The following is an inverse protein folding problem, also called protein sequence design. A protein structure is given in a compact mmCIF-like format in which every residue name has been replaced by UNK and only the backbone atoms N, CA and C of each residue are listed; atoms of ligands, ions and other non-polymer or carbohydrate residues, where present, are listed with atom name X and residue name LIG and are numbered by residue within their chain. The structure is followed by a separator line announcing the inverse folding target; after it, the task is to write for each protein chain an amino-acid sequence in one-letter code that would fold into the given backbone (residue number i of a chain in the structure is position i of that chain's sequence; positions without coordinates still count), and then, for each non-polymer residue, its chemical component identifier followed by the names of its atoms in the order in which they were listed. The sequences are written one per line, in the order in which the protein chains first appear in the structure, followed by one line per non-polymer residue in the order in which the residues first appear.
data_IF_697601626357
#
_entry.id   IF_697601626357
#
_cell.length_a   1.000
_cell.length_b   1.000
_cell.length_c   1.000
_cell.angle_alpha   90.00
_cell.angle_beta   90.00
_cell.angle_gamma   90.00
#
_symmetry.space_group_name_H-M   'P 1'
#
loop_
_entity.id
_entity.type
_entity.pdbx_description
1 polymer ?
#
# COMPACT_ATOMS: atom_id res chain seq x y z
N UNK A 1 0.57 5.50 -2.07
CA UNK A 1 -0.36 5.61 -1.01
C UNK A 1 -0.92 4.89 -0.26
N UNK A 2 -0.51 4.99 1.20
CA UNK A 2 -1.20 4.08 1.89
C UNK A 2 -2.23 4.59 2.82
N UNK A 3 -3.40 4.91 2.55
CA UNK A 3 -4.30 5.64 3.80
C UNK A 3 -4.03 4.85 5.11
N UNK A 4 -3.14 4.95 6.05
CA UNK A 4 -3.58 4.91 7.11
C UNK A 4 -4.70 5.19 7.95
N UNK A 5 -5.80 4.80 8.02
CA UNK A 5 -7.10 5.05 8.72
C UNK A 5 -6.27 5.26 10.01
N UNK A 6 -5.70 6.05 11.03
CA UNK A 6 -5.43 6.23 12.37
C UNK A 6 -7.16 6.52 12.75
N UNK A 7 -7.13 5.28 13.82
CA UNK A 7 -8.96 5.22 14.62
C UNK A 7 -8.22 6.23 15.78
N UNK A 8 -8.93 7.55 15.83
CA UNK A 8 -8.72 8.82 16.84
C UNK A 8 -9.28 7.61 18.49
N UNK A 9 -8.40 7.27 19.24
CA UNK A 9 -8.81 6.86 20.77
C UNK A 9 -8.71 7.62 21.57
N UNK A 10 -9.40 8.84 21.26
CA UNK A 10 -8.86 9.88 22.76
C UNK A 10 -9.53 9.27 24.28
N UNK A 11 -7.92 8.69 25.08
CA UNK A 11 -7.98 8.76 26.26
C UNK A 11 -6.51 9.13 27.29
N UNK A 12 -6.77 10.31 28.02
CA UNK A 12 -5.46 10.91 28.72
C UNK A 12 -5.27 9.99 29.79
N UNK A 13 -4.24 9.75 30.01
CA UNK A 13 -3.81 9.87 31.21
C UNK A 13 -2.45 9.21 31.75
N UNK A 14 -1.10 10.19 31.85
CA UNK A 14 0.13 10.16 32.86
C UNK A 14 0.95 9.10 33.22
N UNK A 15 1.92 9.14 32.63
CA UNK A 15 3.56 8.81 32.95
C UNK A 15 3.58 7.41 33.50
N UNK A 16 4.90 7.01 32.80
CA UNK A 16 6.02 6.53 33.36
C UNK A 16 7.00 6.10 32.81
N UNK A 17 8.18 6.38 32.38
CA UNK A 17 9.22 6.00 31.78
C UNK A 17 9.67 4.73 31.66
N UNK A 18 10.31 4.43 30.65
CA UNK A 18 10.88 3.42 29.90
C UNK A 18 11.84 3.84 28.79
N UNK A 19 12.82 4.37 28.85
CA UNK A 19 14.13 4.52 27.59
C UNK A 19 14.33 3.46 25.96
N UNK A 20 13.73 3.64 25.41
CA UNK A 20 13.85 2.72 24.30
C UNK A 20 13.55 3.99 22.73
N UNK A 21 14.87 4.82 22.35
CA UNK A 21 14.52 5.63 21.36
C UNK A 21 13.66 5.54 20.19
N UNK A 22 12.36 5.52 20.97
CA UNK A 22 11.42 5.82 19.59
C UNK A 22 11.53 7.41 18.97
N UNK A 23 11.94 7.12 17.83
CA UNK A 23 12.00 8.65 17.19
C UNK A 23 10.29 8.81 16.81
N UNK A 24 9.96 10.17 17.89
CA UNK A 24 8.80 10.41 17.50
C UNK A 24 8.63 11.36 16.29
N UNK A 25 8.10 10.20 15.77
CA UNK A 25 6.93 10.93 14.57
C UNK A 25 6.07 12.05 14.87
N UNK A 26 6.98 13.28 15.34
CA UNK A 26 5.95 14.15 16.08
C UNK A 26 5.11 14.45 14.72
N UNK A 27 4.43 15.48 15.62
CA UNK A 27 3.55 16.32 14.43
C UNK A 27 4.55 17.49 13.57
N UNK A 28 5.93 17.74 13.54
CA UNK A 28 6.19 18.22 12.46
C UNK A 28 6.49 17.61 11.27
N UNK A 29 6.01 16.34 11.13
CA UNK A 29 5.92 15.83 9.64
C UNK A 29 4.59 15.74 9.05
N UNK A 30 3.08 15.87 9.79
CA UNK A 30 2.25 16.09 9.06
C UNK A 30 1.77 17.48 9.60
N UNK A 31 1.53 18.27 8.31
CA UNK A 31 0.67 19.71 8.50
C UNK A 31 -0.40 19.72 8.74
N UNK A 32 -1.30 20.10 9.54
CA UNK A 32 -2.47 20.16 9.15
C UNK A 32 -3.46 21.16 9.56
N UNK A 33 -3.86 21.64 8.38
CA UNK A 33 -4.90 23.10 8.31
C UNK A 33 -6.18 22.35 8.73
N UNK A 34 -6.98 23.33 9.95
CA UNK A 34 -8.31 23.26 10.23
C UNK A 34 -9.15 24.04 9.06
N UNK A 35 -10.24 24.07 8.84
CA UNK A 35 -11.31 24.62 8.15
C UNK A 35 -11.42 26.03 8.85
N UNK A 36 -11.46 27.46 8.61
CA UNK A 36 -11.42 28.49 9.31
C UNK A 36 -12.77 29.09 9.20
N UNK A 37 -13.97 28.62 8.19
CA UNK A 37 -15.23 28.76 8.14
C UNK A 37 -16.65 28.26 7.80
N UNK A 38 -16.52 27.05 8.53
CA UNK A 38 -17.27 26.38 8.11
C UNK A 38 -18.76 26.82 8.07
N UNK A 39 -19.32 27.81 8.17
CA UNK A 39 -21.10 28.30 7.98
C UNK A 39 -20.98 28.08 6.18
N UNK A 40 -19.85 28.12 5.73
CA UNK A 40 -20.12 28.44 3.84
C UNK A 40 -20.33 26.60 3.75
N UNK A 41 -19.82 25.55 4.28
CA UNK A 41 -20.39 24.30 3.86
C UNK A 41 -21.22 24.05 3.54
N UNK A 42 -21.37 23.54 2.39
CA UNK A 42 -22.59 22.84 1.22
C UNK A 42 -23.27 22.35 2.80
N UNK A 43 -24.76 22.65 2.22
CA UNK A 43 -26.40 22.27 3.22
C UNK A 43 -26.08 20.43 3.03
N UNK A 44 -26.23 19.54 1.46
CA UNK A 44 -26.09 18.53 1.09
C UNK A 44 -25.04 18.09 2.17
N UNK A 45 -23.62 18.52 2.77
CA UNK A 45 -22.94 18.11 3.98
C UNK A 45 -23.17 17.86 5.04
N UNK A 46 -23.77 19.58 5.62
CA UNK A 46 -24.10 19.76 6.33
C UNK A 46 -25.43 18.91 7.23
N UNK A 47 -26.08 18.22 5.78
CA UNK A 47 -27.41 17.39 6.40
C UNK A 47 -27.24 15.83 6.74
N UNK A 48 -25.65 15.67 6.07
CA UNK A 48 -25.49 14.15 6.08
C UNK A 48 -25.24 13.62 7.50
N UNK A 49 -25.66 12.47 8.28
CA UNK A 49 -26.15 12.13 8.97
C UNK A 49 -25.23 10.91 9.34
N UNK A 50 -24.62 10.47 9.89
CA UNK A 50 -24.29 8.91 10.47
C UNK A 50 -23.45 8.39 9.15
N UNK A 51 -23.19 9.29 8.46
CA UNK A 51 -22.91 9.02 6.85
C UNK A 51 -21.72 9.39 6.65
N UNK A 52 -20.37 8.34 6.34
CA UNK A 52 -19.37 9.65 5.76
C UNK A 52 -19.16 8.90 4.31
N UNK A 53 -18.99 9.66 3.15
CA UNK A 53 -18.88 9.86 1.73
C UNK A 53 -17.28 9.85 1.24
N UNK A 54 -16.64 9.02 1.12
CA UNK A 54 -15.62 9.41 0.54
C UNK A 54 -14.97 9.02 -0.93
N UNK A 55 -14.86 9.91 -1.59
CA UNK A 55 -14.15 9.98 -2.77
C UNK A 55 -13.23 8.76 -3.01
N UNK A 56 -13.37 8.19 -4.36
CA UNK A 56 -12.01 7.08 -4.63
C UNK A 56 -12.40 6.92 -5.95
N UNK A 57 -11.12 6.49 -6.49
CA UNK A 57 -11.34 5.81 -7.89
C UNK A 57 -12.02 4.25 -8.05
N UNK A 58 -12.46 4.18 -9.04
CA UNK A 58 -13.07 3.36 -9.01
C UNK A 58 -12.26 1.84 -8.68
N UNK A 59 -12.94 0.89 -7.55
CA UNK A 59 -12.90 -0.01 -7.43
C UNK A 59 -13.13 -1.40 -8.38
N UNK A 60 -12.04 -2.10 -8.36
CA UNK A 60 -12.33 -3.17 -9.18
C UNK A 60 -13.40 -4.15 -8.98
N UNK A 61 -13.96 -4.31 -7.98
CA UNK A 61 -14.52 -5.25 -7.42
C UNK A 61 -14.63 -6.27 -6.51
N UNK A 62 -13.28 -6.73 -6.28
CA UNK A 62 -12.29 -7.47 -5.18
C UNK A 62 -12.04 -7.70 -3.65
N UNK A 63 -13.37 -7.60 -3.10
CA UNK A 63 -13.71 -7.34 -1.64
C UNK A 63 -13.09 -8.77 -0.91
N UNK A 64 -12.62 -9.82 -1.80
CA UNK A 64 -12.11 -11.05 -0.92
C UNK A 64 -10.21 -10.49 -0.63
N UNK A 65 -10.04 -10.21 1.13
CA UNK A 65 -9.03 -10.53 1.87
C UNK A 65 -7.82 -11.08 0.83
N UNK A 66 -8.02 -11.85 0.84
CA UNK A 66 -7.05 -12.79 -0.34
C UNK A 66 -6.65 -12.46 -1.67
N UNK A 67 -7.36 -11.68 -2.38
CA UNK A 67 -7.79 -11.33 -3.86
C UNK A 67 -7.38 -9.93 -3.96
N UNK A 68 -7.50 -9.16 -2.81
CA UNK A 68 -7.42 -7.56 -3.20
C UNK A 68 -6.21 -6.98 -3.34
N UNK A 69 -5.82 -6.94 -4.69
CA UNK A 69 -4.81 -6.05 -5.26
C UNK A 69 -4.64 -4.88 -5.31
N UNK A 70 -5.30 -4.04 -5.65
CA UNK A 70 -5.89 -2.67 -6.30
C UNK A 70 -6.22 -1.83 -4.63
N UNK A 71 -5.03 -0.99 -4.53
CA UNK A 71 -5.49 -0.22 -3.52
C UNK A 71 -7.13 0.23 -3.29
N UNK A 72 -7.43 0.21 -4.03
CA UNK A 72 -8.76 0.80 -3.93
C UNK A 72 -9.71 -0.05 -3.62
N UNK A 73 -9.83 -1.19 -3.68
CA UNK A 73 -10.50 -2.84 -3.55
C UNK A 73 -9.47 -2.72 -1.65
N UNK A 74 -8.11 -2.80 -1.62
CA UNK A 74 -7.51 -2.70 -0.31
C UNK A 74 -8.25 -1.92 0.85
N UNK A 75 -8.38 -0.66 0.23
CA UNK A 75 -9.02 0.29 1.41
C UNK A 75 -10.34 -0.35 2.20
N UNK A 76 -11.45 -0.60 1.78
CA UNK A 76 -12.65 -0.95 1.95
C UNK A 76 -12.09 -2.24 2.70
N UNK A 77 -11.55 -3.28 1.90
CA UNK A 77 -11.51 -4.76 2.40
C UNK A 77 -10.49 -4.25 3.91
N UNK A 78 -9.96 -3.57 4.17
CA UNK A 78 -9.41 -3.53 5.28
C UNK A 78 -10.13 -2.96 6.53
N UNK A 79 -11.69 -2.30 6.16
CA UNK A 79 -12.15 -1.67 7.02
C UNK A 79 -13.39 -3.01 7.20
N UNK A 80 -13.47 -3.91 6.49
CA UNK A 80 -13.84 -5.63 6.90
C UNK A 80 -13.56 -6.78 7.03
N UNK A 81 -12.42 -6.12 7.15
CA UNK A 81 -11.68 -7.28 7.80
C UNK A 81 -10.33 -7.41 8.40
N UNK A 82 -10.65 -7.24 9.82
CA UNK A 82 -9.15 -7.38 10.48
C UNK A 82 -8.04 -8.63 10.73
N UNK A 83 -6.67 -8.13 10.25
CA UNK A 83 -6.01 -8.98 10.76
C UNK A 83 -5.42 -9.57 12.48
N UNK A 84 -4.70 -10.26 12.08
CA UNK A 84 -4.44 -10.41 13.74
C UNK A 84 -3.72 -9.72 14.27
N UNK A 85 -2.66 -9.10 14.23
CA UNK A 85 -1.92 -7.80 14.41
C UNK A 85 -2.28 -6.50 13.35
N UNK A 86 -2.16 -5.41 13.60
CA UNK A 86 -2.23 -4.26 12.94
C UNK A 86 -1.05 -3.31 13.06
N UNK A 87 -0.31 -2.44 11.41
CA UNK A 87 0.67 -1.69 12.44
C UNK A 87 0.38 -0.42 12.96
N UNK A 88 1.30 0.48 13.68
CA UNK A 88 0.94 1.41 14.41
C UNK A 88 1.46 2.71 13.57
N UNK A 89 1.50 3.37 13.95
CA UNK A 89 1.64 4.74 13.67
C UNK A 89 3.27 4.84 13.36
N UNK A 90 3.61 4.70 14.66
CA UNK A 90 5.16 4.37 14.64
C UNK A 90 6.20 3.61 14.03
N UNK A 91 5.62 2.46 13.45
CA UNK A 91 5.83 1.03 12.41
C UNK A 91 5.50 0.08 13.17
N UNK A 92 5.50 0.05 14.61
CA UNK A 92 5.36 -1.10 15.39
C UNK A 92 4.00 -1.75 15.03
N UNK A 93 4.25 -3.05 15.38
CA UNK A 93 2.44 -3.83 15.06
C UNK A 93 1.78 -4.23 16.46
N UNK A 94 0.87 -3.48 16.64
CA UNK A 94 -0.41 -3.50 17.63
C UNK A 94 -1.29 -4.36 17.92
N UNK A 95 -2.22 -4.93 18.64
CA UNK A 95 -3.08 -6.00 18.67
C UNK A 95 -4.14 -5.90 18.18
N UNK A 96 -4.65 -6.19 17.34
CA UNK A 96 -6.09 -6.69 16.41
C UNK A 96 -6.65 -7.35 16.60
N UNK A 97 -7.13 -9.03 15.94
CA UNK A 97 -7.70 -9.82 16.42
C UNK A 97 -7.32 -10.39 17.23
N UNK A 98 -6.40 -10.75 17.44
CA UNK A 98 -5.09 -11.33 18.33
C UNK A 98 -4.02 -10.61 19.09
N UNK A 99 -3.55 -11.09 20.43
CA UNK A 99 -2.60 -10.46 20.90
C UNK A 99 -1.23 -10.02 20.31
N UNK A 100 -0.16 -9.58 20.82
CA UNK A 100 0.64 -9.47 20.41
C UNK A 100 1.38 -11.54 20.30
N UNK A 101 2.17 -12.04 19.14
CA UNK A 101 2.87 -13.20 19.03
C UNK A 101 3.90 -13.53 20.69
N UNK A 102 3.41 -14.84 20.52
CA UNK A 102 4.71 -15.68 21.25
C UNK A 102 5.36 -15.66 20.83
N UNK A 103 6.99 -15.31 20.62
CA UNK A 103 7.94 -15.67 19.51
C UNK A 103 8.97 -17.23 20.45
N UNK A 104 9.28 -18.31 19.36
CA UNK A 104 10.20 -18.97 20.55
C UNK A 104 11.34 -18.47 20.26
N UNK A 105 12.42 -19.45 21.04
CA UNK A 105 13.74 -18.56 21.48
C UNK A 105 14.64 -18.59 20.13
N UNK A 106 14.26 -19.85 19.46
CA UNK A 106 14.89 -19.89 18.30
C UNK A 106 14.66 -19.03 17.28
N UNK A 107 13.41 -18.05 17.48
CA UNK A 107 12.45 -17.14 16.09
C UNK A 107 12.16 -17.78 15.12
N UNK A 108 11.70 -19.25 15.46
CA UNK A 108 10.94 -20.20 14.49
C UNK A 108 9.48 -20.51 14.09
N UNK A 109 9.13 -19.72 15.79
CA UNK A 109 7.56 -20.46 15.75
C UNK A 109 7.05 -19.39 16.64
N UNK A 110 5.86 -18.52 16.22
CA UNK A 110 5.23 -17.42 16.30
C UNK A 110 3.48 -17.98 17.22
N UNK A 111 3.31 -17.78 17.85
CA UNK A 111 2.11 -18.14 18.58
C UNK A 111 0.88 -17.35 19.03
N UNK A 112 -0.40 -17.02 18.06
CA UNK A 112 -1.22 -15.73 18.58
C UNK A 112 -2.16 -16.53 19.09
N UNK A 113 -2.68 -15.53 20.03
CA UNK A 113 -4.13 -15.56 20.81
C UNK A 113 -5.31 -14.81 20.20
N UNK A 114 -6.43 -15.26 19.96
CA UNK A 114 -7.03 -14.47 19.14
C UNK A 114 -8.28 -14.23 20.22
N UNK A 115 -8.15 -12.71 20.52
CA UNK A 115 -8.83 -12.48 21.18
C UNK A 115 -10.29 -13.16 21.51
N UNK A 116 -11.09 -13.14 23.01
CA UNK A 116 -12.19 -13.91 23.33
C UNK A 116 -13.56 -13.52 22.64
N UNK A 117 -13.38 -12.45 22.52
CA UNK A 117 -14.44 -11.34 21.96
C UNK A 117 -14.42 -11.10 20.80
N UNK A 118 -13.06 -11.68 19.73
CA UNK A 118 -13.60 -11.28 18.21
C UNK A 118 -14.48 -11.99 17.82
N UNK A 119 -15.13 -11.37 16.92
CA UNK A 119 -16.45 -12.05 16.37
C UNK A 119 -16.72 -12.03 14.64
N UNK A 120 -16.91 -13.10 13.52
CA UNK A 120 -17.83 -12.04 12.48
C UNK A 120 -18.97 -11.34 12.84
N UNK A 121 -19.43 -11.06 11.69
CA UNK A 121 -20.14 -10.20 11.55
C UNK A 121 -21.84 -10.84 11.97
N UNK A 122 -22.09 -11.73 11.70
CA UNK A 122 -23.10 -13.09 12.01
C UNK A 122 -23.22 -13.74 13.11
N UNK A 123 -22.03 -13.09 14.19
CA UNK A 123 -22.04 -13.14 15.57
C UNK A 123 -21.35 -14.57 15.90
N UNK A 124 -20.96 -15.37 14.82
CA UNK A 124 -20.13 -17.01 15.20
C UNK A 124 -18.41 -15.89 15.81
N UNK A 125 -18.19 -16.76 16.23
CA UNK A 125 -16.80 -16.79 16.71
C UNK A 125 -15.67 -16.74 15.75
N UNK A 126 -14.33 -15.70 15.80
CA UNK A 126 -13.25 -15.67 15.14
C UNK A 126 -12.44 -16.83 15.60
N UNK A 127 -12.05 -17.96 14.95
CA UNK A 127 -11.44 -19.13 15.25
C UNK A 127 -9.96 -19.19 14.50
N UNK A 128 -8.85 -20.43 15.42
CA UNK A 128 -8.25 -20.68 14.48
C UNK A 128 -8.30 -21.21 13.63
N UNK A 129 -9.03 -21.88 12.96
CA UNK A 129 -9.58 -22.44 11.96
C UNK A 129 -9.64 -21.59 10.50
N UNK A 130 -10.39 -20.55 10.83
CA UNK A 130 -10.07 -19.00 9.99
C UNK A 130 -9.23 -18.81 9.28
N UNK A 131 -7.89 -18.94 10.29
CA UNK A 131 -6.61 -18.54 9.96
C UNK A 131 -5.86 -19.83 8.81
N UNK A 132 -6.11 -20.75 9.84
CA UNK A 132 -5.73 -21.67 8.99
C UNK A 132 -6.49 -21.97 7.57
N UNK A 133 -7.37 -21.37 7.16
CA UNK A 133 -8.17 -21.29 5.93
C UNK A 133 -7.53 -20.30 5.21
N UNK A 134 -7.73 -19.12 5.52
CA UNK A 134 -6.75 -18.16 4.86
C UNK A 134 -5.01 -18.78 4.13
N UNK A 135 -4.64 -19.16 5.38
CA UNK A 135 -3.17 -19.75 4.50
C UNK A 135 -3.72 -20.98 3.69
N UNK A 136 -4.86 -21.57 4.12
CA UNK A 136 -4.50 -23.53 2.98
C UNK A 136 -4.68 -22.70 1.67
N UNK A 137 -5.74 -21.48 1.40
CA UNK A 137 -6.03 -20.77 -0.11
C UNK A 137 -5.07 -20.43 -0.55
N UNK A 138 -4.31 -19.90 0.34
CA UNK A 138 -3.11 -18.58 0.01
C UNK A 138 -1.89 -19.50 -0.18
N UNK A 139 -1.73 -20.61 0.09
CA UNK A 139 -0.58 -22.11 -0.18
C UNK A 139 -1.15 -23.28 -1.80
N UNK A 140 -2.46 -22.72 -1.94
CA UNK A 140 -2.80 -23.41 -3.18
C UNK A 140 -2.18 -23.34 -4.28
N UNK A 141 -2.04 -24.81 -4.81
CA UNK A 141 -1.69 -24.41 -6.24
C UNK A 141 -2.20 -23.66 -7.56
N UNK A 142 -3.61 -23.62 -7.25
CA UNK A 142 -4.45 -23.04 -8.02
C UNK A 142 -4.61 -20.99 -7.84
N UNK A 143 -4.29 -20.90 -6.39
CA UNK A 143 -4.43 -19.50 -5.87
C UNK A 143 -4.08 -18.30 -6.81
N UNK A 144 -4.64 -17.44 -7.23
CA UNK A 144 -3.64 -16.59 -7.86
C UNK A 144 -3.99 -15.14 -7.12
N UNK A 145 -3.33 -14.88 -6.27
CA UNK A 145 -3.30 -13.49 -5.24
C UNK A 145 -2.02 -13.39 -4.93
N UNK A 146 -1.79 -12.36 -4.15
CA UNK A 146 -0.45 -11.74 -4.05
C UNK A 146 0.12 -12.87 -2.41
N UNK A 147 -0.56 -13.01 -2.02
CA UNK A 147 0.01 -13.87 -0.21
C UNK A 147 0.98 -14.95 -0.58
N UNK A 148 1.69 -14.81 0.01
CA UNK A 148 3.15 -16.47 -0.44
C UNK A 148 3.48 -16.65 0.67
N UNK A 149 2.93 -17.74 0.91
CA UNK A 149 3.86 -18.40 2.43
C UNK A 149 4.79 -19.07 2.05
N UNK A 150 4.98 -19.55 1.06
CA UNK A 150 6.03 -20.52 0.26
C UNK A 150 7.22 -20.24 -0.22
N UNK A 151 7.28 -19.26 -1.12
CA UNK A 151 8.70 -18.61 -1.43
C UNK A 151 8.90 -17.06 -1.21
N UNK A 152 7.73 -16.61 -0.33
CA UNK A 152 7.95 -14.91 -0.02
C UNK A 152 9.58 -14.72 1.05
N UNK A 153 8.76 -14.05 1.69
CA UNK A 153 9.87 -13.23 2.67
C UNK A 153 9.41 -14.32 3.68
N UNK A 154 8.62 -15.07 4.08
CA UNK A 154 8.29 -15.68 5.01
C UNK A 154 7.16 -17.02 4.88
N UNK A 155 8.30 -18.40 4.89
CA UNK A 155 8.36 -19.40 4.47
C UNK A 155 7.70 -20.34 5.48
N UNK A 156 6.15 -20.75 5.54
CA UNK A 156 5.57 -21.49 6.38
C UNK A 156 5.84 -23.10 6.17
N UNK A 157 6.25 -24.08 7.02
CA UNK A 157 6.45 -25.13 7.05
C UNK A 157 5.39 -25.75 6.29
N UNK A 158 5.89 -26.76 5.44
CA UNK A 158 4.67 -27.47 4.87
C UNK A 158 3.77 -27.03 3.51
N UNK A 159 4.37 -25.65 3.61
CA UNK A 159 3.51 -24.55 2.41
C UNK A 159 3.63 -25.57 1.09
N UNK A 160 5.23 -25.67 1.18
CA UNK A 160 5.50 -26.41 -0.46
C UNK A 160 4.86 -27.61 -0.57
N UNK A 161 4.48 -28.81 0.53
CA UNK A 161 3.88 -29.97 0.06
C UNK A 161 2.60 -29.57 -0.22
N UNK A 162 2.20 -28.78 0.96
CA UNK A 162 0.15 -28.58 0.38
C UNK A 162 0.48 -27.90 -0.88
N UNK A 163 0.97 -26.96 -1.51
CA UNK A 163 1.38 -26.09 -2.85
C UNK A 163 1.24 -27.64 -3.65
N UNK A 164 1.86 -28.66 -3.36
CA UNK A 164 2.48 -29.92 -4.50
C UNK A 164 1.05 -30.98 -4.65
N UNK A 165 -0.13 -30.40 -3.46
CA UNK A 165 -0.75 -32.17 -3.53
C UNK A 165 -0.56 -32.97 -2.79
N UNK A 166 0.83 -32.99 -1.88
CA UNK A 166 1.38 -33.97 -1.33
C UNK A 166 0.86 -34.22 0.33
N UNK A 167 0.44 -32.81 0.85
CA UNK A 167 -0.57 -33.17 1.93
C UNK A 167 -1.49 -32.30 2.29
N UNK A 168 -2.72 -32.53 3.09
CA UNK A 168 -4.47 -31.92 3.11
C UNK A 168 -4.17 -31.11 3.71
N UNK A 169 -2.96 -30.31 4.44
CA UNK A 169 -2.89 -29.17 5.68
C UNK A 169 -1.44 -28.28 5.31
N UNK A 170 -0.90 -27.42 5.92
CA UNK A 170 -0.18 -26.54 5.94
C UNK A 170 0.71 -27.43 7.29
N UNK A 171 2.01 -28.24 7.48
CA UNK A 171 2.21 -28.23 8.94
C UNK A 171 2.77 -27.60 9.59
N UNK A 172 3.35 -26.48 9.17
CA UNK A 172 3.63 -25.61 10.02
C UNK A 172 2.13 -24.51 10.79
N UNK A 173 1.38 -24.31 10.63
CA UNK A 173 0.01 -24.03 10.65
C UNK A 173 -0.37 -24.78 11.20
N UNK A 174 -0.04 -24.69 13.27
CA UNK A 174 -0.93 -25.68 14.00
C UNK A 174 -2.27 -24.66 15.01
N UNK A 175 -3.22 -25.39 14.81
CA UNK A 175 -4.68 -25.24 15.34
C UNK A 175 -4.37 -25.67 17.08
N UNK A 176 -3.85 -25.41 17.85
CA UNK A 176 -3.60 -25.59 19.15
C UNK A 176 -4.98 -25.65 20.35
N UNK A 177 -5.89 -24.79 20.16
CA UNK A 177 -7.43 -24.61 20.64
C UNK A 177 -8.10 -23.52 19.58
N UNK A 178 -9.37 -23.73 19.54
CA UNK A 178 -10.07 -22.72 19.18
C UNK A 178 -9.60 -20.83 19.03
N UNK A 179 -9.05 -20.49 19.63
CA UNK A 179 -8.32 -19.31 19.74
C UNK A 179 -6.71 -19.17 19.71
N UNK A 180 -6.59 -20.12 19.56
CA UNK A 180 -4.63 -19.89 19.59
C UNK A 180 -4.24 -20.65 18.26
N UNK A 181 -3.73 -20.16 17.54
CA UNK A 181 -3.00 -20.26 16.26
C UNK A 181 -1.28 -20.56 16.00
N UNK A 182 -1.18 -21.43 16.00
CA UNK A 182 0.92 -21.60 15.97
C UNK A 182 1.35 -21.12 14.76
N UNK A 183 2.22 -20.70 14.50
CA UNK A 183 2.98 -20.93 13.11
C UNK A 183 4.18 -21.00 13.23
N UNK A 184 4.79 -22.17 12.63
CA UNK A 184 6.50 -22.68 12.58
C UNK A 184 6.88 -22.53 10.90
N UNK A 185 8.15 -21.49 10.93
CA UNK A 185 8.38 -21.04 9.71
C UNK A 185 9.65 -22.43 9.36
N UNK A 186 10.19 -22.23 8.19
CA UNK A 186 11.33 -22.90 7.55
C UNK A 186 12.74 -22.40 7.94
N UNK A 187 12.44 -21.05 7.69
CA UNK A 187 14.01 -20.38 8.36
C UNK A 187 13.28 -19.00 9.10
N UNK A 188 14.32 -17.92 9.67
CA UNK A 188 14.11 -16.96 10.18
C UNK A 188 13.50 -15.98 9.32
N UNK A 189 13.04 -14.92 9.48
CA UNK A 189 12.56 -13.69 8.80
C UNK A 189 12.37 -12.65 9.61
N UNK A 190 13.17 -11.38 9.28
CA UNK A 190 12.76 -10.30 10.34
C UNK A 190 11.56 -9.64 9.68
N UNK A 191 11.02 -9.82 8.26
CA UNK A 191 9.25 -9.63 8.23
C UNK A 191 8.07 -10.66 8.87
N UNK A 192 9.02 -11.61 9.73
CA UNK A 192 8.05 -12.45 9.90
C UNK A 192 6.47 -12.22 10.88
N UNK A 193 6.81 -11.39 11.63
CA UNK A 193 5.80 -10.58 12.72
C UNK A 193 5.10 -9.72 11.38
N UNK A 194 5.19 -9.03 10.63
CA UNK A 194 4.50 -7.80 9.84
C UNK A 194 3.57 -9.18 8.94
N UNK A 195 4.05 -9.94 8.37
CA UNK A 195 3.42 -11.05 7.44
C UNK A 195 2.67 -12.03 7.88
N UNK A 196 2.78 -12.95 9.14
CA UNK A 196 1.91 -13.68 9.98
C UNK A 196 0.95 -12.29 10.69
N UNK A 197 1.64 -11.73 11.55
CA UNK A 197 0.69 -10.69 11.48
C UNK A 197 -0.74 -10.07 11.13
N UNK A 198 -0.04 -9.44 9.89
CA UNK A 198 -1.09 -9.39 8.83
C UNK A 198 -2.08 -10.22 7.86
N UNK A 199 -2.11 -11.59 8.79
CA UNK A 199 -3.16 -12.69 7.86
C UNK A 199 -4.40 -11.85 8.21
N UNK A 200 -5.04 -11.79 7.41
CA UNK A 200 -6.65 -11.73 7.48
C UNK A 200 -7.37 -12.99 7.64
N UNK A 201 -7.77 -13.50 8.91
CA UNK A 201 -8.84 -14.70 9.11
C UNK A 201 -10.06 -14.32 7.43
N UNK A 202 -10.27 -15.40 7.38
CA UNK A 202 -11.65 -15.70 6.54
C UNK A 202 -12.46 -16.68 6.94
N UNK A 203 -14.08 -16.55 7.10
CA UNK A 203 -14.85 -17.27 7.58
C UNK A 203 -14.67 -18.53 6.87
N UNK A 204 -13.94 -19.57 7.97
CA UNK A 204 -13.68 -20.94 7.33
C UNK A 204 -15.18 -21.61 6.87
N UNK A 205 -15.99 -21.64 7.19
CA UNK A 205 -17.54 -21.75 6.82
C UNK A 205 -18.14 -21.80 5.38
N UNK A 206 -17.98 -20.21 5.73
CA UNK A 206 -18.40 -19.58 4.44
C UNK A 206 -17.61 -19.92 2.96
N UNK A 207 -16.21 -19.94 3.08
CA UNK A 207 -14.91 -20.15 2.02
C UNK A 207 -15.24 -21.62 1.96
N UNK A 208 -15.66 -22.55 2.64
CA UNK A 208 -15.62 -24.33 2.45
C UNK A 208 -16.83 -24.41 1.62
N UNK A 209 -17.73 -23.07 1.33
CA UNK A 209 -18.37 -23.16 0.22
C UNK A 209 -17.89 -22.96 -1.16
N UNK A 210 -16.95 -22.73 -1.28
CA UNK A 210 -16.37 -21.74 -2.47
C UNK A 210 -14.66 -22.96 -2.65
N UNK A 211 -13.89 -23.38 -2.08
CA UNK A 211 -12.32 -23.63 -1.72
C UNK A 211 -12.55 -25.22 -1.50
N UNK A 212 -11.87 -26.17 -2.35
CA UNK A 212 -11.73 -26.91 -1.81
C UNK A 212 -10.06 -27.19 -2.79
N UNK A 213 -8.82 -27.74 -1.97
CA UNK A 213 -7.12 -27.94 -2.58
C UNK A 213 -7.51 -28.61 -4.21
N UNK A 214 -6.23 -27.15 -4.58
CA UNK A 214 -6.84 -27.24 -6.03
C UNK A 214 -7.30 -26.62 -7.02
N UNK A 215 -8.45 -26.17 -6.29
CA UNK A 215 -9.92 -25.66 -7.20
C UNK A 215 -10.03 -24.11 -6.10
N UNK A 216 -9.26 -23.61 -6.59
CA UNK A 216 -9.54 -22.01 -5.97
C UNK A 216 -10.60 -20.62 -6.80
N UNK A 217 -11.02 -21.29 -7.98
CA UNK A 217 -11.71 -20.92 -9.06
C UNK A 217 -12.79 -19.86 -8.82
N UNK A 218 -13.88 -20.71 -7.83
CA UNK A 218 -15.20 -20.37 -7.20
C UNK A 218 -14.59 -19.26 -6.22
N UNK A 219 -13.90 -19.23 -5.35
CA UNK A 219 -13.38 -18.24 -4.69
C UNK A 219 -13.61 -16.51 -5.23
N UNK A 220 -13.68 -16.54 -6.72
CA UNK A 220 -14.13 -15.38 -7.22
C UNK A 220 -15.93 -14.74 -6.94
N UNK A 221 -16.69 -15.70 -7.31
CA UNK A 221 -17.98 -15.69 -6.45
C UNK A 221 -18.25 -15.18 -4.83
N UNK A 222 -17.04 -14.65 -4.02
CA UNK A 222 -17.10 -14.42 -3.04
C UNK A 222 -16.50 -12.83 -3.27
N UNK A 223 -16.11 -12.17 -4.39
CA UNK A 223 -15.28 -11.11 -4.51
C UNK A 223 -16.24 -9.59 -4.47
N UNK A 224 -17.56 -9.73 -5.24
CA UNK A 224 -18.21 -9.07 -4.52
C UNK A 224 -19.80 -9.44 -3.07
N UNK A 225 -19.32 -10.32 -2.86
CA UNK A 225 -20.32 -11.33 -2.11
C UNK A 225 -19.14 -11.59 -0.87
N UNK A 226 -18.28 -11.07 0.32
CA UNK A 226 -17.07 -11.20 0.43
C UNK A 226 -17.39 -12.49 1.93
N UNK A 227 -18.91 -12.44 2.55
CA UNK A 227 -19.74 -13.39 3.34
C UNK A 227 -19.20 -12.67 4.45
N UNK A 228 -19.39 -13.37 5.80
CA UNK A 228 -19.20 -12.34 7.12
C UNK A 228 -17.84 -11.85 7.14
N UNK A 229 -18.18 -10.67 8.14
CA UNK A 229 -16.54 -9.57 7.93
C UNK A 229 -16.26 -9.63 9.31
N UNK A 230 -15.16 -9.37 9.68
CA UNK A 230 -14.15 -9.49 10.99
C UNK A 230 -13.93 -7.85 11.71
N UNK A 231 -13.59 -7.24 10.50
CA UNK A 231 -13.49 -5.63 10.64
C UNK A 231 -14.54 -4.57 11.38
N UNK A 232 -14.49 -3.45 10.88
CA UNK A 232 -15.32 -2.17 11.67
C UNK A 232 -16.69 -2.05 10.82
N UNK A 233 -16.50 -2.88 9.26
CA UNK A 233 -17.66 -2.36 8.91
C UNK A 233 -17.73 -3.96 7.73
N UNK A 234 -19.10 -3.78 7.55
CA UNK A 234 -19.74 -4.64 6.77
C UNK A 234 -20.01 -4.17 5.37
N UNK A 235 -19.93 -5.16 4.58
CA UNK A 235 -19.94 -4.91 3.16
C UNK A 235 -21.84 -5.18 3.24
N UNK A 236 -22.35 -4.44 2.40
CA UNK A 236 -23.58 -3.89 2.07
C UNK A 236 -24.16 -3.60 0.81
N UNK A 237 -23.28 -3.03 -0.08
CA UNK A 237 -23.95 -2.95 -1.35
C UNK A 237 -22.65 -2.44 -2.36
N UNK A 238 -22.36 -3.19 -3.00
CA UNK A 238 -21.40 -2.74 -4.72
C UNK A 238 -22.20 -2.65 -5.55
N UNK A 239 -22.02 -1.20 -6.48
CA UNK A 239 -22.49 -0.97 -8.21
C UNK A 239 -21.72 -0.16 -8.59
N UNK A 240 -21.15 -1.61 -9.48
CA UNK A 240 -19.69 -1.13 -10.47
C UNK A 240 -19.17 0.62 -10.94
N UNK A 241 -18.47 1.06 -11.05
CA UNK A 241 -18.56 2.29 -11.58
C UNK A 241 -19.38 3.61 -10.57
N UNK A 242 -19.72 3.17 -9.46
CA UNK A 242 -20.94 4.14 -9.30
C UNK A 242 -20.20 4.51 -7.37
N UNK A 243 -20.21 3.44 -6.53
CA UNK A 243 -20.13 3.21 -5.09
C UNK A 243 -20.11 1.94 -4.87
N UNK A 244 -19.29 2.05 -3.56
CA UNK A 244 -19.53 0.50 -2.43
C UNK A 244 -19.99 1.29 -1.21
N UNK A 245 -21.05 0.67 -0.22
CA UNK A 245 -21.36 1.16 0.47
C UNK A 245 -21.44 -0.15 1.80
N UNK A 246 -20.94 0.33 2.58
CA UNK A 246 -20.73 -0.41 3.84
C UNK A 246 -21.29 -0.23 5.26
N UNK A 247 -21.34 -0.84 5.94
CA UNK A 247 -22.28 -0.47 6.96
C UNK A 247 -21.57 -0.86 8.64
N UNK A 248 -21.53 -0.18 9.43
CA UNK A 248 -21.02 -0.46 11.13
C UNK A 248 -21.31 -1.81 11.38
N UNK A 249 -20.14 -2.39 11.64
CA UNK A 249 -20.08 -4.20 12.80
C UNK A 249 -20.47 -3.41 14.05
N UNK A 250 -21.63 -4.18 14.66
CA UNK A 250 -21.68 -4.11 16.01
C UNK A 250 -21.12 -5.11 16.56
N UNK A 251 -20.24 -6.31 16.09
CA UNK A 251 -19.58 -7.05 16.39
C UNK A 251 -18.04 -6.98 16.58
N UNK A 252 -17.80 -5.57 15.78
CA UNK A 252 -16.33 -5.00 16.16
C UNK A 252 -15.43 -5.47 17.60
N UNK A 253 -14.40 -5.71 17.50
CA UNK A 253 -13.75 -6.33 18.73
C UNK A 253 -13.14 -4.81 19.04
N UNK A 254 -12.92 -4.13 18.64
CA UNK A 254 -12.41 -2.96 19.26
C UNK A 254 -13.22 -1.84 19.68
N UNK A 255 -14.88 -2.18 19.42
CA UNK A 255 -15.72 -1.54 20.05
C UNK A 255 -16.68 -0.89 18.95
N UNK A 256 -18.06 -0.42 18.94
CA UNK A 256 -18.97 -0.51 17.93
C UNK A 256 -18.45 1.15 16.87
N UNK A 257 -17.82 1.01 15.91
CA UNK A 257 -17.74 2.13 14.85
C UNK A 257 -18.74 3.58 15.04
N UNK A 258 -18.19 4.60 15.63
CA UNK A 258 -18.70 6.11 15.42
C UNK A 258 -19.69 6.04 14.56
N UNK A 259 -19.00 5.62 12.99
CA UNK A 259 -20.21 6.11 11.74
C UNK A 259 -20.38 5.08 11.66
N UNK A 260 -21.77 5.08 11.59
CA UNK A 260 -22.85 4.18 10.61
C UNK A 260 -22.71 3.75 9.42
N UNK A 261 -22.72 4.47 8.27
CA UNK A 261 -22.67 3.81 6.86
C UNK A 261 -21.16 4.90 6.80
N UNK A 262 -20.33 3.97 5.67
CA UNK A 262 -19.31 4.52 4.40
C UNK A 262 -19.72 4.16 3.29
N UNK A 263 -20.00 5.47 2.69
CA UNK A 263 -20.03 5.21 1.19
C UNK A 263 -18.67 5.71 0.23
N UNK A 264 -18.16 4.47 -0.36
CA UNK A 264 -16.87 5.01 -1.28
C UNK A 264 -18.35 5.34 -2.69
N UNK A 265 -17.93 6.54 -2.83
CA UNK A 265 -18.18 7.34 -4.06
C UNK A 265 -17.05 7.35 -5.11
N UNK A 266 -17.35 6.82 -6.21
CA UNK A 266 -16.12 6.75 -7.53
C UNK A 266 -16.12 8.30 -8.14
N UNK A 267 -14.72 8.64 -8.25
CA UNK A 267 -14.62 10.01 -8.55
C UNK A 267 -13.54 9.71 -9.60
N UNK A 268 -12.97 10.96 -10.46
CA UNK A 268 -12.07 11.45 -11.25
C UNK A 268 -10.88 11.96 -10.44
N UNK A 269 -9.94 12.13 -11.14
CA UNK A 269 -8.65 13.52 -10.49
C UNK A 269 -9.50 14.72 -10.75
N UNK A 270 -9.87 14.67 -12.21
CA UNK A 270 -10.78 16.21 -12.20
C UNK A 270 -12.10 16.36 -11.51
N UNK A 271 -12.53 15.37 -11.18
CA UNK A 271 -14.21 15.82 -10.38
C UNK A 271 -14.01 15.78 -9.27
N UNK A 272 -12.84 15.11 -8.24
CA UNK A 272 -12.53 15.24 -6.74
C UNK A 272 -12.64 16.62 -5.89
N UNK A 273 -12.00 17.65 -5.92
CA UNK A 273 -12.52 19.26 -5.40
C UNK A 273 -13.74 19.48 -5.77
N UNK A 274 -14.21 18.95 -6.96
CA UNK A 274 -15.39 19.62 -7.62
C UNK A 274 -16.18 19.22 -6.84
N UNK A 275 -16.31 17.70 -6.40
CA UNK A 275 -17.35 17.22 -5.54
C UNK A 275 -17.24 17.37 -4.17
N UNK A 276 -16.05 17.54 -3.51
CA UNK A 276 -15.43 17.99 -2.65
C UNK A 276 -16.55 19.56 -1.91
N UNK A 277 -16.06 20.00 -2.89
CA UNK A 277 -17.05 21.67 -3.16
C UNK A 277 -18.17 21.39 -2.85
N UNK A 278 -18.62 20.72 -3.80
CA UNK A 278 -20.27 20.66 -4.05
C UNK A 278 -21.10 19.79 -2.14
N UNK A 279 -20.08 19.43 -1.59
CA UNK A 279 -20.65 18.12 -0.36
C UNK A 279 -20.92 16.79 -0.99
N UNK A 280 -20.63 16.48 -2.39
CA UNK A 280 -20.98 15.72 -2.71
C UNK A 280 -20.22 14.30 -1.91
N UNK A 281 -19.55 14.68 -1.45
CA UNK A 281 -18.14 13.92 -0.71
C UNK A 281 -17.45 14.29 0.43
N UNK A 282 -17.44 13.87 1.54
CA UNK A 282 -16.77 14.42 2.60
C UNK A 282 -15.13 14.40 2.89
N UNK A 283 -14.63 13.22 2.45
CA UNK A 283 -13.14 12.98 2.25
C UNK A 283 -12.73 12.68 1.03
N UNK A 284 -11.36 12.99 0.37
CA UNK A 284 -11.00 12.48 -0.22
C UNK A 284 -9.69 12.60 -0.53
N UNK A 285 -8.36 11.89 -1.18
CA UNK A 285 -7.44 12.48 -1.00
C UNK A 285 -7.20 12.71 -2.89
N UNK A 286 -6.39 13.95 -2.58
CA UNK A 286 -6.06 14.44 -3.63
C UNK A 286 -4.24 14.81 -3.88
N UNK A 287 -4.11 14.73 -5.25
CA UNK A 287 -2.62 15.29 -5.63
C UNK A 287 -2.29 16.15 -5.34
N UNK A 288 -1.21 16.91 -4.62
CA UNK A 288 -0.82 17.52 -4.17
C UNK A 288 -0.03 18.30 -5.25
N UNK A 289 -0.64 19.49 -5.25
CA UNK A 289 -0.04 20.67 -5.89
C UNK A 289 -0.60 22.04 -5.90
N UNK A 290 -0.04 23.27 -5.36
CA UNK A 290 -0.28 24.74 -5.59
C UNK A 290 -1.55 25.03 -5.65
N UNK A 291 -2.53 24.79 -6.96
CA UNK A 291 -3.84 25.07 -7.59
C UNK A 291 -4.92 24.17 -6.05
N UNK A 292 -4.24 22.86 -5.82
CA UNK A 292 -5.42 21.90 -5.03
C UNK A 292 -5.25 22.43 -3.66
N UNK A 293 -4.41 23.05 -3.42
CA UNK A 293 -4.02 23.42 -2.00
C UNK A 293 -4.71 24.99 -1.99
N UNK A 294 -4.05 26.07 -2.91
CA UNK A 294 -5.04 27.12 -2.75
C UNK A 294 -6.45 27.51 -2.64
N UNK A 295 -7.29 26.09 -3.92
CA UNK A 295 -8.57 26.10 -4.00
C UNK A 295 -8.89 26.12 -2.97
N UNK A 296 -8.50 24.71 -1.78
CA UNK A 296 -9.03 24.42 -0.81
C UNK A 296 -9.14 25.48 0.70
N UNK A 297 -7.66 26.61 0.10
CA UNK A 297 -7.90 27.23 1.54
C UNK A 297 -8.87 28.39 1.07
N UNK A 298 -9.19 28.76 -0.30
CA UNK A 298 -9.81 29.72 -0.41
C UNK A 298 -11.52 29.11 -0.01
N UNK A 299 -11.79 28.09 0.00
CA UNK A 299 -13.13 27.62 -0.30
C UNK A 299 -13.46 27.77 1.46
N UNK A 300 -12.17 27.90 2.22
CA UNK A 300 -12.06 28.18 3.90
C UNK A 300 -12.89 26.96 4.45
N UNK A 301 -13.46 26.45 4.19
CA UNK A 301 -14.62 25.43 4.57
C UNK A 301 -14.04 23.99 4.67
N UNK A 302 -12.87 24.00 3.94
CA UNK A 302 -12.25 22.52 3.61
C UNK A 302 -11.13 22.53 4.97
N UNK A 303 -10.86 21.25 5.94
CA UNK A 303 -9.20 20.88 6.46
C UNK A 303 -8.75 19.91 5.76
N UNK A 304 -7.66 20.16 5.33
CA UNK A 304 -6.77 19.49 5.03
C UNK A 304 -5.54 18.73 6.30
N UNK A 305 -5.15 18.05 5.31
CA UNK A 305 -3.38 17.40 5.40
C UNK A 305 -2.40 17.15 4.94
N UNK A 306 -1.64 17.36 5.01
CA UNK A 306 -0.61 17.45 4.01
C UNK A 306 0.82 16.75 4.87
N UNK A 307 1.22 15.42 4.47
CA UNK A 307 2.16 14.53 4.88
C UNK A 307 3.08 13.80 3.87
N UNK A 308 4.46 13.58 4.49
CA UNK A 308 5.23 12.69 3.48
C UNK A 308 5.09 11.50 3.11
N UNK A 309 4.64 10.63 2.10
CA UNK A 309 4.45 9.46 2.13
C UNK A 309 5.90 8.96 1.95
N UNK A 310 5.55 7.19 2.44
CA UNK A 310 6.94 6.74 2.02
C UNK A 310 7.47 5.87 0.46
N UNK A 311 6.26 6.25 -0.22
CA UNK A 311 6.13 6.41 -1.78
C UNK A 311 6.85 7.06 -2.57
N UNK A 312 8.02 6.57 -3.22
CA UNK A 312 8.55 7.42 -4.45
C UNK A 312 8.63 6.88 -6.08
N UNK A 313 8.89 7.56 -7.13
CA UNK A 313 8.47 7.15 -8.56
C UNK A 313 10.04 7.01 -8.28
N UNK A 314 10.43 6.15 -9.76
CA UNK A 314 11.36 5.76 -9.99
C UNK A 314 11.71 5.19 -11.59
N UNK A 315 12.91 5.49 -12.22
CA UNK A 315 12.51 4.74 -13.23
C UNK A 315 13.56 3.32 -13.18
N UNK A 316 13.02 2.23 -13.87
CA UNK A 316 13.54 0.85 -14.06
C UNK A 316 14.11 0.65 -14.93
N UNK A 317 15.48 0.40 -14.95
CA UNK A 317 16.66 -0.38 -16.23
C UNK A 317 16.26 -1.97 -16.60
N UNK A 318 15.73 -2.20 -17.77
CA UNK A 318 15.61 -3.56 -17.67
C UNK A 318 16.93 -4.05 -18.04
N UNK A 319 17.62 -4.84 -16.90
CA UNK A 319 18.91 -5.38 -17.00
C UNK A 319 19.01 -6.81 -18.20
N UNK A 320 18.42 -7.00 -18.98
CA UNK A 320 18.60 -8.03 -20.01
C UNK A 320 18.84 -7.29 -21.02
N UNK A 321 18.78 -6.17 -21.40
CA UNK A 321 19.07 -5.13 -22.61
C UNK A 321 20.35 -4.62 -22.09
N UNK A 322 21.22 -5.22 -23.34
CA UNK A 322 22.77 -4.94 -23.72
C UNK A 322 23.90 -4.25 -22.92
N UNK A 323 22.40 -2.51 -23.59
CA UNK A 323 23.16 -1.45 -22.71
C UNK A 323 23.05 -1.17 -21.35
N UNK A 324 22.12 -1.55 -20.63
CA UNK A 324 21.51 -1.59 -18.94
C UNK A 324 22.50 -2.42 -18.41
N UNK A 325 23.28 -3.47 -18.89
CA UNK A 325 24.40 -4.43 -18.26
C UNK A 325 24.79 -3.37 -17.40
N UNK A 326 25.42 -2.37 -18.49
CA UNK A 326 26.80 -1.78 -17.67
C UNK A 326 26.68 -0.49 -17.02
N UNK A 327 26.88 -0.71 -15.58
CA UNK A 327 26.71 0.18 -14.63
C UNK A 327 26.71 2.06 -14.66
N UNK A 328 27.99 1.63 -15.87
CA UNK A 328 28.18 3.41 -16.47
C UNK A 328 27.22 4.04 -17.09
N UNK A 329 26.11 3.28 -17.88
CA UNK A 329 25.21 3.69 -18.69
C UNK A 329 23.83 4.36 -17.55
N UNK A 330 24.07 3.66 -16.67
CA UNK A 330 22.69 3.83 -16.06
C UNK A 330 23.50 4.61 -14.96
N UNK A 331 24.01 5.03 -14.64
CA UNK A 331 24.62 6.11 -13.68
C UNK A 331 25.19 7.61 -14.55
N UNK A 332 25.23 7.40 -16.04
CA UNK A 332 25.37 8.42 -16.86
C UNK A 332 23.98 9.20 -17.10
N UNK A 333 23.17 7.86 -17.01
CA UNK A 333 21.23 8.39 -17.65
C UNK A 333 20.42 9.49 -16.54
N UNK A 334 21.32 8.83 -15.16
CA UNK A 334 20.65 9.49 -13.99
C UNK A 334 20.97 11.08 -13.47
N UNK A 335 22.48 10.55 -14.25
CA UNK A 335 22.83 12.29 -13.66
C UNK A 335 22.91 13.19 -14.94
N UNK A 336 22.43 12.59 -15.74
CA UNK A 336 22.27 13.29 -17.38
C UNK A 336 20.53 13.82 -17.13
N UNK A 337 19.82 13.51 -15.99
CA UNK A 337 18.33 13.38 -16.27
C UNK A 337 17.73 14.95 -14.83
N UNK A 338 18.02 16.00 -15.30
CA UNK A 338 17.03 16.98 -14.48
C UNK A 338 16.29 17.06 -14.04
N UNK A 339 16.19 15.77 -12.38
CA UNK A 339 14.91 15.57 -12.04
C UNK A 339 14.23 16.77 -11.03
N UNK A 340 15.02 17.40 -10.59
CA UNK A 340 15.25 18.71 -9.53
C UNK A 340 13.69 19.42 -10.98
N UNK A 341 13.81 19.86 -12.30
CA UNK A 341 13.17 20.11 -13.29
C UNK A 341 11.72 19.97 -13.17
N UNK A 342 12.36 17.85 -13.64
CA UNK A 342 10.74 17.02 -13.56
C UNK A 342 9.97 17.51 -12.22
N UNK A 343 10.34 17.68 -10.49
CA UNK A 343 10.12 17.59 -9.45
C UNK A 343 8.92 18.71 -9.49
N UNK A 344 9.91 19.84 -9.49
CA UNK A 344 9.54 20.84 -9.54
C UNK A 344 8.35 21.44 -10.05
N UNK A 345 8.42 21.16 -11.40
CA UNK A 345 7.27 21.21 -12.53
C UNK A 345 6.05 20.83 -12.29
N UNK A 346 6.10 20.02 -11.24
CA UNK A 346 4.83 18.91 -11.00
C UNK A 346 4.02 19.23 -9.72
N UNK A 347 5.09 18.98 -8.79
CA UNK A 347 4.86 19.25 -7.22
C UNK A 347 4.99 20.87 -6.54
N UNK A 348 6.05 21.70 -7.31
CA UNK A 348 6.55 22.20 -7.01
C UNK A 348 7.53 21.87 -5.29
N UNK A 349 7.20 22.48 -4.06
CA UNK A 349 7.94 22.65 -2.94
C UNK A 349 7.03 21.26 -1.92
N UNK A 350 6.27 20.53 -3.03
CA UNK A 350 5.49 19.09 -2.10
C UNK A 350 6.19 18.27 -2.98
N UNK A 351 7.14 18.08 -3.33
CA UNK A 351 8.13 16.89 -3.66
C UNK A 351 9.92 17.20 -3.73
N UNK A 352 10.08 16.18 -3.43
CA UNK A 352 11.80 16.31 -3.40
C UNK A 352 12.24 15.05 -4.24
N UNK A 353 13.87 15.58 -4.97
CA UNK A 353 14.38 13.87 -5.57
C UNK A 353 15.17 13.30 -4.54
N UNK A 354 15.08 12.09 -4.43
CA UNK A 354 15.70 11.29 -3.71
C UNK A 354 16.81 10.60 -4.44
N UNK A 355 18.02 10.06 -3.75
CA UNK A 355 19.03 9.66 -4.30
C UNK A 355 19.14 7.93 -3.65
N UNK A 356 17.84 7.47 -2.50
CA UNK A 356 18.06 6.32 -2.07
C UNK A 356 16.54 6.03 -1.95
N UNK A 357 16.49 4.20 -2.42
CA UNK A 357 14.87 3.97 -2.15
C UNK A 357 14.35 3.70 -0.92
N UNK A 358 14.47 5.07 -0.23
CA UNK A 358 13.79 5.26 0.78
C UNK A 358 13.51 6.35 1.01
N UNK A 359 11.91 7.17 1.56
CA UNK A 359 12.19 8.75 1.66
C UNK A 359 12.33 9.17 3.08
N UNK A 360 12.35 10.22 3.44
CA UNK A 360 12.54 10.96 4.70
C UNK A 360 11.74 10.61 5.68
N UNK A 361 10.43 10.36 5.14
CA UNK A 361 9.29 9.68 6.18
C UNK A 361 9.82 8.31 7.06
N UNK A 362 10.55 7.54 6.53
CA UNK A 362 10.99 6.19 6.78
C UNK A 362 12.04 6.10 7.34
N UNK A 363 11.66 5.40 8.90
CA UNK A 363 12.69 5.08 9.96
C UNK A 363 13.83 4.79 9.45
N UNK A 364 14.14 4.12 7.92
CA UNK A 364 15.25 3.31 7.72
C UNK A 364 15.84 4.53 6.60
N UNK A 365 15.48 5.71 6.30
CA UNK A 365 15.88 6.65 5.76
C UNK A 365 17.86 7.18 6.00
N UNK A 366 18.28 6.82 5.04
CA UNK A 366 19.70 7.06 4.77
C UNK A 366 20.12 7.59 3.34
N UNK A 367 20.42 8.92 4.20
CA UNK A 367 20.84 10.34 2.59
C UNK A 367 21.93 9.22 1.38
N UNK A 368 22.94 8.27 1.83
CA UNK A 368 23.47 7.72 1.14
C UNK A 368 25.17 8.71 0.73
N UNK A 369 25.80 8.22 0.37
CA UNK A 369 27.04 9.38 0.11
C UNK A 369 26.85 9.64 -1.97
N UNK A 370 25.60 9.02 -2.72
CA UNK A 370 26.01 9.63 -4.22
C UNK A 370 24.81 10.53 -4.13
N UNK A 371 25.08 11.76 -4.53
CA UNK A 371 23.72 12.38 -4.55
C UNK A 371 23.56 12.90 -6.09
N UNK A 372 24.23 12.51 -7.12
CA UNK A 372 23.80 12.14 -8.36
C UNK A 372 23.12 13.34 -8.81
N UNK A 373 23.46 14.99 -8.40
CA UNK A 373 23.39 15.75 -9.11
C UNK A 373 23.36 15.60 -10.91
N UNK A 374 22.19 16.72 -11.22
CA UNK A 374 21.96 17.17 -12.90
C UNK A 374 23.48 17.51 -13.17
N UNK A 375 24.34 16.71 -14.02
CA UNK A 375 25.51 17.31 -14.78
C UNK A 375 25.95 16.77 -15.69
N UNK A 376 25.00 17.09 -17.28
CA UNK A 376 25.45 16.83 -18.52
C UNK A 376 26.87 16.58 -18.90
N UNK A 377 27.65 17.11 -18.47
CA UNK A 377 29.15 17.18 -18.92
C UNK A 377 30.05 16.22 -18.45
N UNK A 378 29.63 15.54 -16.65
CA UNK A 378 29.58 14.94 -15.98
C UNK A 378 29.46 13.06 -16.72
N UNK A 379 27.61 13.19 -17.15
CA UNK A 379 27.53 12.45 -17.61
C UNK A 379 28.00 11.36 -18.63
N UNK A 380 28.76 12.82 -19.75
CA UNK A 380 29.40 12.46 -21.03
C UNK A 380 30.82 11.61 -20.48
N UNK A 381 30.89 12.58 -19.50
CA UNK A 381 32.76 11.68 -19.11
C UNK A 381 32.57 10.18 -18.73
N UNK A 382 31.19 9.74 -17.67
CA UNK A 382 30.85 8.67 -17.66
C UNK A 382 31.23 7.60 -18.56
N UNK A 383 30.49 8.20 -19.63
CA UNK A 383 30.50 7.41 -20.96
C UNK A 383 31.36 7.34 -21.33
N UNK A 384 32.36 8.11 -21.85
CA UNK A 384 33.54 8.30 -22.28
C UNK A 384 34.71 7.30 -22.03
N UNK A 385 34.63 7.52 -20.63
CA UNK A 385 35.81 6.63 -19.58
C UNK A 385 35.32 5.33 -19.44
N UNK A 386 34.11 4.68 -19.97
CA UNK A 386 33.48 3.52 -20.10
C UNK A 386 33.70 2.98 -21.26
N UNK A 387 34.09 3.57 -22.29
CA UNK A 387 34.35 3.22 -23.41
C UNK A 387 33.01 3.57 -24.98
N UNK A 388 32.11 4.24 -24.09
CA UNK A 388 30.81 4.64 -25.01
C UNK A 388 31.17 5.63 -25.91
N UNK A 389 31.58 5.77 -27.04
CA UNK A 389 31.64 6.45 -27.79
C UNK A 389 30.80 7.07 -28.89
N UNK A 390 30.72 8.05 -29.09
CA UNK A 390 29.87 9.10 -29.72
C UNK A 390 29.86 8.87 -31.68
N UNK A 391 29.38 7.82 -32.34
CA UNK A 391 29.21 7.22 -33.47
C UNK A 391 28.86 8.55 -34.61
N UNK A 392 28.83 8.20 -36.13
CA UNK A 392 29.00 9.16 -37.14
C UNK A 392 27.62 9.40 -37.00
N UNK A 393 26.32 8.95 -36.82
CA UNK A 393 25.05 9.09 -36.46
C UNK A 393 25.00 9.92 -35.50
N UNK A 394 25.66 9.97 -34.27
CA UNK A 394 25.57 11.06 -33.02
C UNK A 394 25.31 9.87 -32.32
N UNK A 395 24.67 8.84 -32.27
CA UNK A 395 24.47 7.98 -31.35
C UNK A 395 25.58 6.83 -30.35
N UNK A 396 25.97 7.14 -29.21
CA UNK A 396 27.13 5.93 -28.93
C UNK A 396 26.52 4.90 -28.53
N UNK A 397 27.94 4.36 -29.03
CA UNK A 397 28.27 2.99 -29.39
C UNK A 397 28.91 2.00 -28.73
N UNK A 398 29.16 1.00 -28.40
CA UNK A 398 30.26 0.50 -27.48
C UNK A 398 30.35 -1.57 -27.75
N UNK A 399 31.30 -1.95 -28.49
CA UNK A 399 31.23 -3.53 -28.81
C UNK A 399 29.72 -3.15 -29.48
N UNK A 400 29.87 -2.90 -30.89
CA UNK A 400 28.32 -3.25 -31.36
C UNK A 400 26.92 -3.01 -30.97
N UNK A 401 27.00 -2.45 -30.08
CA UNK A 401 25.81 -1.96 -29.41
C UNK A 401 25.48 -0.71 -28.77
N UNK A 402 24.02 -0.04 -29.64
CA UNK A 402 24.12 1.43 -29.75
C UNK A 402 23.68 1.61 -28.31
N UNK A 403 23.63 2.90 -27.60
CA UNK A 403 22.99 3.16 -26.59
C UNK A 403 21.31 3.93 -27.05
N UNK A 404 20.28 2.51 -27.08
CA UNK A 404 19.12 3.12 -27.48
C UNK A 404 18.40 3.02 -26.12
N UNK A 405 17.25 3.43 -26.15
CA UNK A 405 16.17 3.59 -25.01
C UNK A 405 14.86 3.49 -25.55
N UNK A 406 14.41 2.61 -24.72
CA UNK A 406 12.71 2.63 -25.26
C UNK A 406 12.25 2.69 -23.70
N UNK A 407 11.32 3.60 -23.65
CA UNK A 407 10.64 4.27 -22.48
C UNK A 407 9.48 3.79 -22.34
N UNK A 408 8.81 3.04 -21.29
CA UNK A 408 7.41 2.31 -21.02
C UNK A 408 7.24 3.47 -20.00
N UNK A 409 5.57 4.11 -20.04
CA UNK A 409 5.25 4.72 -19.15
C UNK A 409 3.92 4.46 -18.84
N UNK A 410 3.28 4.62 -17.70
CA UNK A 410 1.15 4.89 -17.82
C UNK A 410 0.89 5.75 -18.92
N UNK A 411 0.17 5.82 -19.08
CA UNK A 411 -0.73 6.94 -19.49
C UNK A 411 -1.55 8.03 -18.67
N UNK A 412 -1.82 8.83 -19.12
CA UNK A 412 -2.43 10.15 -18.28
C UNK A 412 -1.55 10.23 -17.38
N UNK A 413 -0.62 10.56 -17.56
CA UNK A 413 0.00 10.85 -16.22
C UNK A 413 1.22 12.06 -16.34
N UNK A 414 0.82 12.88 -15.44
CA UNK A 414 1.65 14.30 -15.77
C UNK A 414 3.36 14.28 -15.47
N UNK A 415 3.30 13.45 -14.35
CA UNK A 415 5.07 12.73 -13.87
C UNK A 415 5.41 12.22 -15.21
N UNK A 416 4.93 11.37 -15.82
CA UNK A 416 5.49 10.53 -17.01
C UNK A 416 5.54 11.67 -18.22
N UNK A 417 4.43 12.29 -18.60
CA UNK A 417 4.90 13.72 -19.14
C UNK A 417 6.17 14.53 -18.92
N UNK A 418 6.10 14.78 -17.91
CA UNK A 418 7.47 15.37 -17.76
C UNK A 418 8.77 14.93 -17.65
N UNK A 419 8.66 13.34 -17.63
CA UNK A 419 10.08 12.68 -17.48
C UNK A 419 10.27 12.36 -18.97
N UNK A 420 9.17 12.21 -19.69
CA UNK A 420 9.71 12.06 -21.23
C UNK A 420 10.16 13.18 -22.01
N UNK A 421 9.77 14.59 -21.42
CA UNK A 421 9.97 15.98 -21.84
C UNK A 421 11.09 15.99 -21.85
N UNK A 422 11.78 15.86 -20.27
CA UNK A 422 12.94 16.33 -20.12
C UNK A 422 13.97 15.63 -20.25
N UNK A 423 13.97 14.09 -20.57
CA UNK A 423 14.48 13.01 -20.37
C UNK A 423 15.17 13.18 -22.26
N UNK A 424 14.09 13.65 -22.99
CA UNK A 424 13.89 13.84 -24.13
C UNK A 424 15.58 14.52 -24.38
N UNK A 425 15.36 15.87 -24.29
CA UNK A 425 16.80 16.96 -24.48
C UNK A 425 17.60 16.50 -23.86
N UNK A 426 17.57 15.91 -22.44
CA UNK A 426 19.39 16.07 -21.57
C UNK A 426 19.82 14.88 -22.76
N UNK A 427 19.07 13.50 -22.56
CA UNK A 427 19.39 12.14 -23.07
C UNK A 427 19.92 12.33 -24.70
N UNK A 428 19.55 12.98 -25.63
CA UNK A 428 18.95 13.17 -26.99
C UNK A 428 20.96 14.03 -26.93
N UNK A 429 21.19 15.37 -26.09
CA UNK A 429 22.35 15.70 -25.83
C UNK A 429 23.58 14.63 -25.85
N UNK A 430 23.20 13.90 -24.75
CA UNK A 430 23.90 12.77 -24.26
C UNK A 430 24.68 11.99 -25.38
N UNK A 431 24.00 12.07 -26.15
CA UNK A 431 24.42 11.01 -27.65
C UNK A 431 23.24 9.71 -27.80
N UNK A 432 21.98 9.87 -26.81
CA UNK A 432 21.20 8.61 -26.39
C UNK A 432 20.22 8.67 -27.74
N UNK A 433 19.67 7.59 -28.34
CA UNK A 433 18.54 7.69 -29.18
C UNK A 433 17.62 7.04 -28.00
N UNK A 434 16.35 7.85 -28.20
CA UNK A 434 15.43 8.01 -27.15
C UNK A 434 13.88 7.73 -28.02
#
# INVERSE_FOLDING_TARGET
AALSVSVLAGCGGSDNGSNGGTTDLSSDVVTTYEAKDMTNNPEVAKNRKDTLVIGTIAPDGVFNPLYAESAYDMYPTELMFGALTAPQADGSMGEYLAGLPEISEDGLTYTYKIKKDAKWSDGTDVTAKDVEMAIKIACDSSYTGIADYRTGRVKVKGAQEYFEGKADSVSGVEIVDDKTVKFTLVEKSSSAEIVLGGTQPVNAAYMAKYYSQGHTDKLKETFTNPGPTSGAYNFKSYKKGQELVLEANDNFVLGKPGIKNIVYKVTTEATKLQMLEAGDIDLVDLSVSEDNVSHSEDLGYLGYKLYPTNGYGYICFNHNKPQFKDPAVRKALTVALDRQTITSSIFNKYAEVINVPQTKASWAYYEGDNKYEYNLEEAKKILDEAGWKVGADGIREKDGVKLTINFTGTSDNDVVDSILSVSNDDWKELGVKY
#
